data_IF_108518014749
#
_entry.id   IF_108518014749
#
_cell.length_a   1.000
_cell.length_b   1.000
_cell.length_c   1.000
_cell.angle_alpha   90.00
_cell.angle_beta   90.00
_cell.angle_gamma   90.00
#
_symmetry.space_group_name_H-M   'P 1'
#
loop_
_entity.id
_entity.type
_entity.pdbx_description
1 polymer ?
#
# COMPACT_ATOMS: atom_id res chain seq x y z
N UNK A 1 19.15 -25.09 1.69
CA UNK A 1 20.53 -24.38 1.27
C UNK A 1 20.03 -22.63 0.93
N UNK A 2 21.04 -22.00 1.70
CA UNK A 2 20.77 -20.44 1.73
C UNK A 2 21.34 -19.83 0.50
N UNK A 3 20.89 -19.32 -0.53
CA UNK A 3 20.33 -18.73 -1.59
C UNK A 3 21.50 -17.51 -1.48
N UNK A 4 22.71 -17.32 -2.01
CA UNK A 4 23.68 -16.05 -1.76
C UNK A 4 23.53 -15.81 -3.28
N UNK A 5 23.03 -14.12 -2.77
CA UNK A 5 22.95 -13.36 -4.59
C UNK A 5 24.18 -12.66 -4.44
N UNK A 6 25.33 -12.38 -5.36
CA UNK A 6 26.00 -11.61 -5.95
C UNK A 6 25.81 -10.52 -7.26
N UNK A 7 26.52 -9.09 -6.27
CA UNK A 7 25.96 -8.21 -7.58
C UNK A 7 27.55 -7.87 -7.98
N UNK A 8 28.02 -7.50 -9.29
CA UNK A 8 29.40 -7.17 -9.78
C UNK A 8 28.93 -5.51 -9.84
N UNK A 9 29.93 -4.95 -9.26
CA UNK A 9 30.22 -3.66 -9.29
C UNK A 9 31.67 -3.20 -10.00
N UNK A 10 31.91 -1.79 -9.99
CA UNK A 10 32.84 -1.76 -10.32
C UNK A 10 34.34 -1.77 -9.25
N UNK A 11 33.88 -2.03 -8.22
CA UNK A 11 34.54 -2.69 -7.09
C UNK A 11 35.26 -3.90 -6.96
N UNK A 12 34.25 -4.90 -7.54
CA UNK A 12 34.42 -6.22 -7.49
C UNK A 12 33.08 -6.67 -6.63
N UNK A 13 33.33 -8.19 -6.63
CA UNK A 13 31.73 -9.16 -6.40
C UNK A 13 31.74 -8.83 -4.99
N UNK A 14 30.57 -8.02 -5.04
CA UNK A 14 30.08 -8.07 -3.48
C UNK A 14 28.83 -9.03 -3.07
N UNK A 15 29.30 -9.56 -1.69
CA UNK A 15 28.12 -10.80 -1.82
C UNK A 15 26.86 -10.06 -0.77
N UNK A 16 25.54 -9.61 -1.94
CA UNK A 16 24.49 -9.41 -0.84
C UNK A 16 24.22 -10.15 0.24
N UNK A 17 23.86 -9.44 1.20
CA UNK A 17 22.94 -11.10 2.65
C UNK A 17 22.14 -11.72 2.06
N UNK A 18 22.23 -13.05 2.44
CA UNK A 18 21.23 -13.86 1.96
C UNK A 18 19.64 -14.12 2.26
N UNK A 19 19.30 -13.90 1.09
CA UNK A 19 17.63 -14.08 1.20
C UNK A 19 17.33 -15.12 1.72
N UNK A 20 17.56 -14.68 2.99
CA UNK A 20 16.28 -16.11 4.31
C UNK A 20 16.02 -15.43 5.46
N UNK A 21 15.15 -15.57 6.03
CA UNK A 21 14.99 -15.64 7.40
C UNK A 21 15.01 -14.08 8.52
N UNK A 22 15.95 -13.35 8.65
CA UNK A 22 16.18 -12.20 8.97
C UNK A 22 16.46 -11.02 8.21
N UNK A 23 15.79 -11.19 7.33
CA UNK A 23 16.07 -9.12 6.15
C UNK A 23 14.81 -8.24 7.07
N UNK A 24 15.49 -6.80 6.50
CA UNK A 24 15.19 -6.40 7.27
C UNK A 24 14.43 -5.17 6.40
N UNK A 25 12.82 -5.52 5.68
CA UNK A 25 12.33 -4.40 5.08
C UNK A 25 11.26 -3.52 5.44
N UNK A 26 10.89 -2.88 4.22
CA UNK A 26 10.08 -1.45 4.36
C UNK A 26 8.97 -2.24 3.33
N UNK A 27 7.50 -1.55 3.77
CA UNK A 27 6.78 -1.94 2.68
C UNK A 27 6.34 -0.61 2.17
N UNK A 28 5.48 -0.18 0.75
CA UNK A 28 5.17 0.99 0.58
C UNK A 28 3.57 0.52 0.40
N UNK A 29 3.26 1.53 1.23
CA UNK A 29 1.55 1.42 2.03
C UNK A 29 1.38 2.18 1.64
N UNK A 30 -0.17 2.04 1.21
CA UNK A 30 -1.01 3.03 0.08
C UNK A 30 -2.54 3.03 0.74
N UNK A 31 -2.69 2.22 1.44
CA UNK A 31 -3.94 1.68 2.26
C UNK A 31 -4.94 0.70 1.87
N UNK A 32 -4.76 0.89 -0.07
CA UNK A 32 -5.00 -0.56 -0.45
C UNK A 32 -4.49 -1.78 -0.81
N UNK A 33 -5.53 -2.73 -1.07
CA UNK A 33 -5.63 -4.08 -1.60
C UNK A 33 -3.59 -4.84 -1.76
N UNK A 34 -3.10 -3.93 -2.65
CA UNK A 34 -2.23 -5.02 -2.54
C UNK A 34 -0.94 -3.93 -1.98
N UNK A 35 -0.76 -3.10 -1.32
CA UNK A 35 0.11 -3.22 -0.34
C UNK A 35 -0.08 -3.92 0.56
N UNK A 36 -1.63 -4.15 1.26
CA UNK A 36 -1.54 -5.01 2.59
C UNK A 36 -1.16 -6.63 1.90
N UNK A 37 -1.40 -6.88 0.80
CA UNK A 37 -1.11 -8.35 0.75
C UNK A 37 0.38 -8.25 0.84
N UNK A 38 1.50 -7.07 0.34
CA UNK A 38 2.90 -6.81 0.07
C UNK A 38 3.10 -7.28 1.50
N UNK A 39 2.27 -6.50 2.38
CA UNK A 39 2.69 -6.30 4.14
C UNK A 39 2.82 -8.26 4.30
N UNK A 40 1.60 -8.38 4.44
CA UNK A 40 0.77 -9.74 4.80
C UNK A 40 2.21 -11.65 4.19
N UNK A 41 2.67 -10.74 2.78
CA UNK A 41 3.66 -12.05 2.06
C UNK A 41 4.66 -11.63 2.74
N UNK A 42 4.95 -10.47 3.09
CA UNK A 42 6.52 -10.22 3.89
C UNK A 42 6.81 -10.96 5.59
N UNK A 43 5.74 -10.79 5.78
CA UNK A 43 5.15 -11.19 7.15
C UNK A 43 5.17 -13.09 7.20
N UNK A 44 4.43 -13.38 6.20
CA UNK A 44 4.66 -15.16 5.91
C UNK A 44 6.19 -15.69 5.49
N UNK A 45 7.20 -14.66 5.38
CA UNK A 45 8.54 -15.17 4.70
C UNK A 45 9.53 -15.21 6.64
N UNK A 46 8.87 -14.41 7.41
CA UNK A 46 9.38 -14.20 8.94
C UNK A 46 9.98 -13.34 8.60
N UNK A 47 9.87 -11.93 7.57
CA UNK A 47 11.19 -10.69 7.28
C UNK A 47 10.32 -9.99 8.32
N UNK A 48 11.57 -9.20 9.23
CA UNK A 48 11.35 -8.10 10.04
C UNK A 48 10.93 -6.35 9.27
N UNK A 49 9.46 -6.52 9.41
CA UNK A 49 8.66 -5.38 8.30
C UNK A 49 9.57 -3.88 9.64
N UNK A 50 10.09 -3.76 9.08
CA UNK A 50 10.40 -2.01 9.85
C UNK A 50 9.86 -1.01 10.04
N UNK A 51 8.91 -0.72 8.74
CA UNK A 51 8.14 0.29 8.72
C UNK A 51 7.10 0.06 7.61
N UNK A 52 6.10 0.66 7.62
CA UNK A 52 4.77 0.86 6.43
C UNK A 52 5.38 1.85 5.91
N UNK A 53 5.88 2.45 4.56
CA UNK A 53 6.10 3.55 3.95
C UNK A 53 5.37 4.29 3.45
N UNK A 54 4.78 5.58 3.60
CA UNK A 54 3.30 5.96 3.04
C UNK A 54 4.01 7.29 2.10
N UNK A 55 3.77 7.38 0.78
CA UNK A 55 4.22 9.20 0.33
C UNK A 55 2.25 10.03 0.38
N UNK A 56 2.78 10.82 1.38
CA UNK A 56 2.12 11.69 1.18
C UNK A 56 2.03 13.44 0.75
N UNK A 57 0.89 13.18 -0.43
CA UNK A 57 1.01 14.18 -1.54
C UNK A 57 0.67 15.18 -1.46
N UNK A 58 1.03 16.29 -1.46
CA UNK A 58 0.54 18.00 -0.71
C UNK A 58 -0.09 18.17 -2.35
N UNK A 59 -1.17 18.71 -2.07
CA UNK A 59 -2.04 19.57 -3.55
C UNK A 59 -3.52 19.82 -3.39
N UNK A 60 -3.77 20.49 -4.22
CA UNK A 60 -5.16 21.18 -4.19
C UNK A 60 -6.22 20.00 -4.67
N UNK A 61 -6.51 19.40 -5.91
CA UNK A 61 -7.13 19.32 -6.71
C UNK A 61 -7.86 17.30 -6.63
N UNK A 62 -6.85 16.82 -5.35
CA UNK A 62 -6.87 15.31 -5.09
C UNK A 62 -7.06 14.74 -3.33
N UNK A 63 -6.72 16.28 -2.89
CA UNK A 63 -6.80 16.27 -1.30
C UNK A 63 -7.65 15.29 -0.61
N UNK A 64 -8.81 15.05 -0.59
CA UNK A 64 -9.87 14.39 0.24
C UNK A 64 -9.40 13.17 0.11
N UNK A 65 -9.45 12.63 -1.42
CA UNK A 65 -9.16 10.66 -1.06
C UNK A 65 -8.00 10.15 -0.55
N UNK A 66 -6.85 10.91 -1.09
CA UNK A 66 -5.52 10.31 -1.27
C UNK A 66 -5.35 10.44 0.46
N UNK A 67 -5.86 11.93 1.13
CA UNK A 67 -5.63 11.97 2.23
C UNK A 67 -6.07 10.33 3.61
N UNK A 68 -7.45 10.36 3.00
CA UNK A 68 -7.99 9.16 3.54
C UNK A 68 -6.73 8.05 3.19
N UNK A 69 -6.43 7.70 1.97
CA UNK A 69 -5.69 6.43 1.82
C UNK A 69 -4.26 6.56 2.39
N UNK A 70 -3.68 7.52 2.73
CA UNK A 70 -2.71 7.85 3.35
C UNK A 70 -2.74 7.39 5.03
N UNK A 71 -3.89 8.10 5.79
CA UNK A 71 -4.30 7.91 7.06
C UNK A 71 -5.21 6.13 7.30
N UNK A 72 -5.51 6.06 6.35
CA UNK A 72 -5.79 4.27 6.00
C UNK A 72 -4.56 3.53 6.68
N UNK A 73 -3.52 3.69 5.62
CA UNK A 73 -2.00 2.72 5.68
C UNK A 73 -1.57 3.02 7.36
N UNK A 74 -1.74 4.49 8.08
CA UNK A 74 -1.28 4.75 9.08
C UNK A 74 -2.16 3.66 10.32
N UNK A 75 -3.51 3.59 9.89
CA UNK A 75 -4.47 2.70 10.61
C UNK A 75 -4.14 1.18 10.80
N UNK A 76 -3.42 1.20 9.28
CA UNK A 76 -3.15 -0.16 8.98
C UNK A 76 -1.74 -0.63 9.67
N UNK A 77 -0.93 0.45 9.86
CA UNK A 77 0.08 -0.13 9.98
C UNK A 77 0.15 -0.27 12.02
N UNK A 78 -0.91 0.89 12.33
CA UNK A 78 -0.87 0.73 14.00
C UNK A 78 -1.39 -0.81 14.52
N UNK A 79 -2.97 -1.47 13.40
CA UNK A 79 -3.33 -2.53 13.62
C UNK A 79 -2.82 -3.56 13.37
N UNK A 80 -1.64 -3.62 12.97
CA UNK A 80 -0.44 -4.83 12.74
C UNK A 80 0.62 -4.51 13.72
N UNK A 81 0.92 -3.76 13.84
CA UNK A 81 1.79 -3.48 15.40
C UNK A 81 3.41 -2.90 14.60
N UNK A 82 2.99 -2.40 13.69
CA UNK A 82 4.18 -1.57 12.46
C UNK A 82 4.25 -0.67 12.53
N UNK A 83 5.76 0.07 12.58
CA UNK A 83 6.04 1.69 12.44
C UNK A 83 5.45 2.12 11.12
N UNK A 84 5.19 3.43 11.30
CA UNK A 84 4.42 4.29 10.07
C UNK A 84 5.38 5.07 10.09
N UNK A 85 5.71 5.03 8.42
CA UNK A 85 6.56 6.34 7.81
C UNK A 85 5.88 6.75 7.07
N UNK A 86 4.95 7.96 7.48
CA UNK A 86 5.03 9.28 6.55
C UNK A 86 5.44 9.77 5.68
N UNK A 87 5.76 10.05 4.67
CA UNK A 87 7.10 11.09 3.61
C UNK A 87 5.99 11.88 3.23
N UNK A 88 5.99 13.41 3.08
CA UNK A 88 5.79 14.18 2.40
C UNK A 88 6.30 14.15 0.92
N UNK A 89 5.48 14.66 0.10
CA UNK A 89 6.12 15.31 -1.47
C UNK A 89 5.20 15.53 -2.29
N UNK A 90 5.55 16.62 -3.24
CA UNK A 90 4.64 17.53 -3.95
C UNK A 90 3.92 16.85 -5.05
N UNK A 91 4.34 15.23 -5.27
CA UNK A 91 3.79 14.56 -6.35
C UNK A 91 4.41 14.50 -7.74
N UNK A 92 5.36 15.54 -7.41
CA UNK A 92 6.41 15.62 -9.09
C UNK A 92 7.07 14.20 -9.28
N UNK A 93 6.98 13.55 -9.81
CA UNK A 93 7.77 12.03 -10.26
C UNK A 93 8.74 12.10 -9.69
N UNK A 94 9.87 13.04 -10.09
CA UNK A 94 11.23 13.07 -9.96
C UNK A 94 11.43 12.93 -7.98
N UNK A 95 11.21 13.98 -7.77
CA UNK A 95 11.00 14.58 -6.33
C UNK A 95 10.35 13.13 -5.62
N UNK A 96 9.08 13.29 -5.93
CA UNK A 96 8.47 11.69 -5.23
C UNK A 96 10.22 10.64 -4.98
N UNK A 97 10.90 10.17 -6.14
CA UNK A 97 11.69 9.31 -5.51
C UNK A 97 12.44 9.38 -4.70
N UNK A 98 13.02 10.76 -4.72
CA UNK A 98 14.34 11.45 -4.18
C UNK A 98 13.48 11.41 -2.41
N UNK A 99 12.28 12.31 -2.32
CA UNK A 99 11.29 12.29 -0.90
C UNK A 99 11.43 11.12 -0.03
N UNK A 100 11.22 10.00 -0.98
CA UNK A 100 11.38 8.26 -0.21
C UNK A 100 12.69 7.95 -0.37
N UNK A 101 13.52 7.92 -1.24
CA UNK A 101 15.11 7.70 -0.57
C UNK A 101 15.68 8.41 0.39
N UNK A 102 14.84 9.77 0.80
CA UNK A 102 15.85 10.43 2.18
C UNK A 102 14.75 10.17 3.18
N UNK A 103 13.46 9.88 2.79
CA UNK A 103 12.86 8.85 4.17
C UNK A 103 13.12 7.81 4.61
N UNK A 104 13.76 6.91 3.67
CA UNK A 104 14.30 5.34 3.96
C UNK A 104 15.69 5.77 5.05
N UNK A 105 16.46 6.73 4.37
CA UNK A 105 18.17 7.49 5.30
C UNK A 105 17.62 8.13 6.11
N UNK A 106 15.94 8.63 7.49
CA UNK A 106 15.77 9.32 8.05
C UNK A 106 15.95 10.79 7.82
N UNK A 107 15.88 11.05 6.86
CA UNK A 107 16.31 12.58 6.50
C UNK A 107 15.24 13.43 5.66
N UNK A 108 13.90 12.13 6.62
CA UNK A 108 12.34 13.02 6.57
C UNK A 108 12.19 13.72 7.74
N UNK A 109 10.90 14.53 7.69
CA UNK A 109 10.23 14.92 8.74
C UNK A 109 8.44 14.23 8.93
N UNK A 110 8.85 12.73 9.47
CA UNK A 110 7.80 12.10 9.46
C UNK A 110 6.24 12.63 10.61
N UNK A 111 6.61 13.37 11.53
CA UNK A 111 6.04 13.70 12.48
C UNK A 111 5.12 14.90 11.94
N UNK A 112 5.80 16.02 11.13
CA UNK A 112 5.53 16.60 10.13
C UNK A 112 4.57 16.34 9.10
N UNK A 113 4.94 15.19 8.89
CA UNK A 113 3.92 14.53 7.06
C UNK A 113 2.71 14.22 8.07
N UNK A 114 2.80 13.47 8.92
CA UNK A 114 1.62 13.10 10.13
C UNK A 114 0.87 14.21 10.00
N UNK A 115 1.23 14.97 11.18
CA UNK A 115 0.30 15.99 11.09
C UNK A 115 0.00 16.97 10.09
N UNK A 116 0.34 16.88 8.76
CA UNK A 116 -0.41 17.96 7.77
C UNK A 116 -1.30 16.61 6.84
N UNK A 117 -1.22 15.54 6.89
CA UNK A 117 -1.62 14.38 6.36
C UNK A 117 -2.93 13.70 7.11
N UNK A 118 -2.77 13.69 8.47
CA UNK A 118 -3.75 12.78 9.04
C UNK A 118 -5.02 13.71 9.06
N UNK A 119 -6.07 13.37 9.31
CA UNK A 119 -7.56 13.89 8.88
C UNK A 119 -8.19 14.77 10.58
N UNK A 120 -8.44 15.32 9.96
CA UNK A 120 -9.14 16.16 11.74
C UNK A 120 -10.01 15.18 12.57
N UNK A 121 -10.16 15.17 13.95
CA UNK A 121 -10.88 14.45 14.57
C UNK A 121 -10.26 12.78 14.55
N UNK A 122 -9.52 12.17 13.94
CA UNK A 122 -8.94 11.06 13.85
C UNK A 122 -8.21 10.59 15.43
N UNK A 123 -8.35 9.61 15.92
CA UNK A 123 -7.44 9.24 17.06
C UNK A 123 -6.05 9.07 16.32
N UNK A 124 -4.99 9.81 16.49
CA UNK A 124 -3.23 9.22 16.29
C UNK A 124 -2.70 8.42 17.36
N UNK A 125 -3.40 8.22 18.21
CA UNK A 125 -3.01 7.55 19.30
C UNK A 125 -2.21 6.17 19.43
N UNK A 126 -2.98 5.43 18.59
CA UNK A 126 -2.35 4.14 18.15
C UNK A 126 -1.15 4.42 17.22
N UNK A 127 -1.03 5.39 16.80
CA UNK A 127 0.20 5.29 15.87
C UNK A 127 1.76 5.38 16.18
N UNK A 128 2.18 4.68 15.83
CA UNK A 128 4.08 4.41 16.19
C UNK A 128 4.43 4.88 15.10
N UNK A 129 5.44 6.36 15.32
CA UNK A 129 6.11 7.23 13.96
C UNK A 129 7.35 6.81 14.29
N UNK A 130 7.58 6.07 12.60
CA UNK A 130 9.19 6.06 12.57
C UNK A 130 9.73 7.00 12.38
N UNK A 131 11.21 6.91 13.01
CA UNK A 131 12.61 8.34 12.29
C UNK A 131 13.39 7.85 12.88
N UNK A 132 14.01 8.44 11.82
CA UNK A 132 15.41 8.20 11.34
C UNK A 132 16.02 6.68 10.53
N UNK A 133 17.18 6.53 10.13
CA UNK A 133 17.67 5.55 9.07
C UNK A 133 17.25 4.41 9.58
N UNK A 134 16.39 3.43 8.46
CA UNK A 134 15.89 2.25 8.72
C UNK A 134 16.43 1.06 8.66
N UNK A 135 18.16 1.29 7.93
CA UNK A 135 18.92 0.27 8.03
C UNK A 135 18.20 -1.17 7.37
N UNK A 136 17.60 -0.78 5.58
CA UNK A 136 16.98 -1.70 4.93
C UNK A 136 17.59 -2.93 4.40
N UNK A 137 17.12 -4.11 4.38
CA UNK A 137 17.73 -4.85 3.47
C UNK A 137 17.26 -5.17 2.15
N UNK A 138 15.38 -4.38 2.24
CA UNK A 138 15.21 -4.35 0.91
C UNK A 138 13.93 -3.37 1.01
N UNK A 139 12.83 -3.62 -0.38
CA UNK A 139 11.92 -2.69 -0.08
C UNK A 139 10.88 -3.63 -0.84
N UNK A 140 9.62 -3.37 -0.13
CA UNK A 140 8.18 -4.36 -0.80
C UNK A 140 7.24 -3.59 -1.14
N UNK A 141 7.31 -3.44 -2.15
CA UNK A 141 5.66 -3.29 -3.20
C UNK A 141 4.76 -3.83 -3.42
N UNK A 142 3.63 -3.32 -3.71
CA UNK A 142 2.46 -3.78 -3.96
C UNK A 142 2.38 -4.09 -5.92
N UNK A 143 3.20 -3.57 -6.46
CA UNK A 143 3.20 -3.49 -7.81
C UNK A 143 2.82 -4.40 -8.83
N UNK A 144 1.64 -4.18 -9.66
CA UNK A 144 1.41 -5.19 -10.52
C UNK A 144 1.70 -5.87 -11.69
N UNK A 145 1.75 -4.31 -11.76
CA UNK A 145 2.48 -4.57 -14.00
C UNK A 145 2.63 -2.81 -14.54
N UNK A 146 2.80 -2.24 -13.92
CA UNK A 146 3.12 -1.17 -13.68
C UNK A 146 4.88 -1.10 -13.88
N UNK A 147 4.92 -1.42 -14.99
CA UNK A 147 6.87 -0.86 -15.29
C UNK A 147 7.46 0.25 -14.99
N UNK A 148 6.89 1.11 -15.17
CA UNK A 148 7.28 2.60 -15.26
C UNK A 148 7.78 2.52 -13.31
N UNK A 149 7.09 2.36 -12.57
CA UNK A 149 6.61 2.35 -10.93
C UNK A 149 7.76 1.41 -10.45
N UNK A 150 7.92 0.13 -10.86
CA UNK A 150 8.66 -1.06 -10.97
C UNK A 150 10.31 -0.23 -11.08
N UNK A 151 10.49 -0.08 -12.53
CA UNK A 151 12.01 0.37 -12.34
C UNK A 151 12.47 1.82 -11.78
N UNK A 152 11.41 2.57 -11.23
CA UNK A 152 11.80 3.64 -10.56
C UNK A 152 12.22 2.93 -8.51
N UNK A 153 11.30 2.37 -8.47
CA UNK A 153 12.11 1.73 -7.20
C UNK A 153 13.38 0.61 -7.26
N UNK A 154 13.34 -0.08 -8.42
CA UNK A 154 14.55 -1.02 -8.65
C UNK A 154 15.49 -0.07 -8.52
N UNK A 155 15.39 0.68 -9.63
CA UNK A 155 17.02 2.10 -9.77
C UNK A 155 17.54 2.79 -8.24
N UNK A 156 16.29 3.20 -7.24
CA UNK A 156 16.37 3.31 -5.52
C UNK A 156 17.17 2.65 -5.42
N UNK A 157 16.52 1.63 -5.21
CA UNK A 157 16.99 0.29 -4.55
C UNK A 157 18.38 -0.07 -4.64
N UNK A 158 18.77 0.44 -6.16
CA UNK A 158 20.27 -0.34 -6.31
C UNK A 158 21.19 0.84 -6.03
N UNK A 159 20.92 2.36 -6.19
CA UNK A 159 21.62 3.06 -5.31
C UNK A 159 21.93 3.06 -3.76
N UNK A 160 20.73 3.18 -3.16
CA UNK A 160 20.93 2.66 -1.86
C UNK A 160 21.65 0.97 -1.34
N UNK A 161 22.18 0.06 -2.44
CA UNK A 161 22.63 -1.26 -2.20
C UNK A 161 21.32 -2.30 -1.80
N UNK A 162 20.21 -1.98 -1.66
CA UNK A 162 19.26 -3.05 -1.32
C UNK A 162 18.59 -3.81 -2.11
N UNK A 163 17.67 -4.74 -1.97
CA UNK A 163 16.78 -5.57 -3.02
C UNK A 163 15.30 -4.60 -2.65
N UNK A 164 14.58 -4.97 -4.29
CA UNK A 164 13.04 -4.95 -4.48
C UNK A 164 12.49 -6.08 -4.71
N UNK A 165 11.60 -6.05 -3.70
CA UNK A 165 10.47 -7.35 -3.47
C UNK A 165 9.32 -6.72 -4.50
N UNK A 166 8.86 -7.14 -5.39
CA UNK A 166 7.09 -7.64 -6.22
C UNK A 166 6.24 -8.20 -6.07
N UNK A 167 6.01 -8.86 -5.13
CA UNK A 167 5.40 -10.27 -4.93
C UNK A 167 4.11 -10.29 -5.77
N UNK A 168 3.20 -9.08 -6.21
CA UNK A 168 2.70 -9.68 -7.36
C UNK A 168 2.62 -9.34 -8.83
N UNK A 169 3.71 -9.14 -8.67
CA UNK A 169 4.45 -8.62 -10.73
C UNK A 169 3.53 -9.93 -11.38
N UNK A 170 3.00 -9.12 -12.15
CA UNK A 170 2.87 -10.17 -13.56
C UNK A 170 1.74 -10.76 -12.82
N UNK A 171 0.61 -11.17 -11.66
CA UNK A 171 0.20 -12.39 -11.03
C UNK A 171 -1.18 -12.07 -11.56
N UNK A 172 -2.16 -13.05 -12.56
CA UNK A 172 -2.80 -13.24 -12.43
C UNK A 172 -4.29 -12.27 -12.21
N UNK A 173 -4.71 -11.39 -12.50
CA UNK A 173 -5.83 -10.51 -12.08
C UNK A 173 -7.15 -11.68 -11.05
N UNK A 174 -7.74 -11.78 -12.04
CA UNK A 174 -8.65 -12.81 -11.59
C UNK A 174 -7.73 -13.98 -10.15
N UNK A 175 -6.84 -14.54 -10.20
CA UNK A 175 -6.27 -15.31 -9.27
C UNK A 175 -5.97 -14.78 -7.15
N UNK A 176 -5.37 -13.23 -7.83
CA UNK A 176 -5.22 -12.09 -7.22
C UNK A 176 -6.26 -11.52 -6.46
N UNK A 177 -7.20 -11.29 -6.80
CA UNK A 177 -8.80 -11.14 -6.23
C UNK A 177 -8.95 -12.39 -5.50
N UNK A 178 -9.22 -13.63 -6.17
CA UNK A 178 -9.64 -14.65 -5.14
C UNK A 178 -8.67 -14.93 -4.04
N UNK A 179 -7.42 -15.10 -4.59
CA UNK A 179 -6.85 -15.02 -2.99
C UNK A 179 -6.63 -14.11 -1.89
N UNK A 180 -6.99 -12.54 -2.27
CA UNK A 180 -7.60 -12.21 -1.50
C UNK A 180 -8.61 -12.46 -0.20
N UNK A 181 -9.47 -13.05 -1.05
CA UNK A 181 -11.19 -13.45 -0.56
C UNK A 181 -10.49 -14.58 0.08
N UNK A 182 -9.77 -15.49 0.19
CA UNK A 182 -9.89 -17.07 0.59
C UNK A 182 -8.61 -16.39 1.67
N UNK A 183 -7.50 -15.74 2.06
CA UNK A 183 -6.58 -15.46 2.41
C UNK A 183 -7.64 -14.66 4.16
N UNK A 184 -8.90 -13.89 3.93
CA UNK A 184 -9.53 -13.22 4.72
C UNK A 184 -9.24 -11.85 4.93
N UNK A 185 -8.88 -11.50 3.60
CA UNK A 185 -8.45 -10.12 3.42
C UNK A 185 -10.05 -9.50 3.51
N UNK A 186 -10.30 -8.61 4.28
CA UNK A 186 -11.65 -7.38 4.71
C UNK A 186 -11.34 -6.25 3.76
N UNK A 187 -11.50 -6.63 2.41
CA UNK A 187 -11.64 -5.49 1.36
C UNK A 187 -12.90 -5.00 0.64
N UNK A 188 -12.44 -3.06 0.75
CA UNK A 188 -13.61 -2.57 0.65
C UNK A 188 -13.57 -1.76 -0.67
N UNK A 189 -14.18 -1.43 -1.98
CA UNK A 189 -14.11 -0.87 -3.05
C UNK A 189 -14.51 0.85 -2.26
N UNK A 190 -13.35 1.68 -2.66
CA UNK A 190 -13.66 2.93 -2.04
C UNK A 190 -13.96 3.95 -2.72
N UNK A 191 -12.94 4.14 -4.09
CA UNK A 191 -13.35 5.29 -5.55
C UNK A 191 -13.63 3.52 -6.58
N UNK A 192 -14.59 4.64 -7.50
CA UNK A 192 -14.69 4.12 -8.62
C UNK A 192 -14.75 4.94 -9.71
N UNK A 193 -14.01 5.16 -10.98
CA UNK A 193 -14.07 5.68 -12.37
C UNK A 193 -13.68 5.25 -13.68
N UNK A 194 -14.24 3.75 -13.48
CA UNK A 194 -14.75 3.09 -14.84
C UNK A 194 -16.55 3.10 -15.32
N UNK A 195 -16.60 2.60 -16.35
CA UNK A 195 -17.77 2.91 -17.13
C UNK A 195 -18.31 1.52 -16.47
N UNK A 196 -19.32 1.02 -16.16
CA UNK A 196 -19.76 -0.05 -15.72
C UNK A 196 -19.84 -0.44 -14.05
N UNK A 197 -18.76 0.31 -13.55
CA UNK A 197 -19.27 0.64 -11.98
C UNK A 197 -19.35 2.02 -11.57
N UNK A 198 -20.90 1.94 -10.78
CA UNK A 198 -21.98 2.97 -10.42
C UNK A 198 -21.85 3.12 -8.96
N UNK A 199 -22.37 3.87 -8.47
CA UNK A 199 -22.49 4.57 -7.30
C UNK A 199 -22.57 3.33 -5.84
N UNK A 200 -23.89 2.36 -6.19
CA UNK A 200 -23.32 0.77 -5.81
C UNK A 200 -22.24 0.17 -5.13
N UNK A 201 -21.40 0.14 -6.33
CA UNK A 201 -20.05 -0.45 -5.69
C UNK A 201 -19.12 0.40 -4.77
N UNK A 202 -19.50 1.59 -4.35
CA UNK A 202 -18.87 2.15 -3.59
C UNK A 202 -19.52 1.63 -1.92
N UNK A 203 -18.73 1.37 -1.09
CA UNK A 203 -18.35 0.77 0.04
C UNK A 203 -18.93 -0.94 -0.10
N UNK A 204 -19.01 -1.29 -1.17
CA UNK A 204 -19.03 -3.43 -1.40
C UNK A 204 -17.94 -3.55 -0.99
N UNK A 205 -17.72 -4.55 -0.08
CA UNK A 205 -16.62 -5.45 0.69
C UNK A 205 -16.75 -6.64 -0.66
N UNK A 206 -15.45 -6.60 -1.03
CA UNK A 206 -14.95 -7.68 -2.21
C UNK A 206 -15.27 -9.55 -1.55
N UNK A 207 -16.05 -10.10 -2.32
CA UNK A 207 -16.57 -11.45 -1.67
C UNK A 207 -16.84 -12.62 -2.84
N UNK A 208 -17.07 -13.38 -2.70
CA UNK A 208 -17.47 -14.81 -3.52
C UNK A 208 -18.40 -14.32 -4.23
N UNK A 209 -19.72 -13.19 -3.49
CA UNK A 209 -20.43 -13.19 -4.48
C UNK A 209 -20.67 -12.06 -5.11
N UNK A 210 -19.55 -10.66 -5.20
CA UNK A 210 -19.78 -9.90 -6.05
C UNK A 210 -18.11 -9.84 -7.47
N UNK A 211 -17.77 -10.75 -6.92
CA UNK A 211 -16.17 -11.01 -7.78
C UNK A 211 -16.24 -11.91 -9.04
N UNK A 212 -17.46 -12.39 -8.99
CA UNK A 212 -18.47 -12.80 -10.68
C UNK A 212 -19.01 -11.51 -11.01
N UNK A 213 -19.89 -11.21 -10.07
CA UNK A 213 -20.11 -9.64 -11.02
C UNK A 213 -19.20 -8.81 -11.67
N UNK A 214 -18.34 -8.50 -10.92
CA UNK A 214 -17.40 -7.93 -11.25
C UNK A 214 -16.31 -8.45 -12.00
N UNK A 215 -15.96 -9.51 -12.35
CA UNK A 215 -15.57 -10.01 -13.64
C UNK A 215 -16.39 -9.99 -14.64
N UNK A 216 -17.27 -10.28 -14.72
CA UNK A 216 -18.52 -9.58 -15.79
C UNK A 216 -18.91 -8.41 -16.48
N UNK A 217 -18.55 -7.62 -15.66
CA UNK A 217 -18.44 -6.15 -15.60
C UNK A 217 -16.83 -5.96 -16.40
N UNK A 218 -15.98 -6.58 -15.73
CA UNK A 218 -14.70 -6.02 -16.50
C UNK A 218 -14.75 -6.40 -17.93
N UNK A 219 -15.28 -7.61 -17.97
CA UNK A 219 -14.80 -8.08 -19.47
C UNK A 219 -15.98 -7.42 -20.31
N UNK A 220 -17.13 -7.12 -19.75
CA UNK A 220 -18.35 -5.86 -20.56
C UNK A 220 -17.57 -4.74 -20.86
N UNK A 221 -16.69 -4.21 -20.24
CA UNK A 221 -16.37 -2.23 -20.03
C UNK A 221 -15.05 -2.31 -20.80
N UNK A 222 -14.13 -3.86 -20.17
CA UNK A 222 -12.74 -3.58 -21.19
C UNK A 222 -12.50 -3.02 -19.88
N UNK A 223 -12.06 -2.98 -18.30
CA UNK A 223 -11.51 -3.16 -17.43
C UNK A 223 -10.55 -3.44 -17.02
N UNK A 224 -9.84 -3.71 -16.02
CA UNK A 224 -8.76 -4.48 -14.99
C UNK A 224 -9.36 -4.82 -13.52
N UNK A 225 -9.85 -6.40 -13.62
CA UNK A 225 -10.65 -6.74 -12.27
C UNK A 225 -10.07 -6.44 -11.24
N UNK A 226 -8.82 -6.49 -10.66
CA UNK A 226 -8.21 -6.05 -10.20
C UNK A 226 -7.77 -4.56 -10.05
N UNK A 227 -8.37 -3.70 -10.95
CA UNK A 227 -8.31 -2.22 -10.99
C UNK A 227 -6.72 -1.69 -10.88
N UNK A 228 -6.14 -2.22 -11.54
CA UNK A 228 -4.50 -1.77 -11.57
C UNK A 228 -4.69 -0.30 -12.73
N UNK A 229 -5.45 -0.03 -13.35
CA UNK A 229 -5.34 1.10 -14.47
C UNK A 229 -6.27 2.31 -14.17
N UNK A 230 -6.73 2.26 -12.26
CA UNK A 230 -7.32 3.19 -11.44
C UNK A 230 -8.72 3.18 -11.47
N UNK A 231 -8.97 1.86 -12.68
CA UNK A 231 -10.41 1.59 -12.62
C UNK A 231 -11.55 1.58 -11.09
N UNK A 232 -11.15 1.10 -10.23
CA UNK A 232 -11.26 2.13 -8.85
C UNK A 232 -10.09 1.52 -7.95
N UNK A 233 -10.12 1.99 -6.99
CA UNK A 233 -9.82 2.01 -5.56
C UNK A 233 -10.33 1.20 -4.70
N UNK A 234 -9.10 0.59 -3.37
CA UNK A 234 -10.06 0.08 -2.50
C UNK A 234 -9.03 0.44 -1.12
N UNK A 235 -9.82 0.15 0.14
CA UNK A 235 -9.30 -0.01 1.49
C UNK A 235 -9.40 -1.36 2.03
N UNK A 236 -8.23 -1.93 2.88
CA UNK A 236 -8.45 -2.41 3.27
C UNK A 236 -8.69 -2.53 4.81
N UNK A 237 -9.82 -3.22 5.35
CA UNK A 237 -9.87 -2.88 7.01
C UNK A 237 -9.73 -4.03 8.01
N UNK A 238 -9.64 -5.19 7.30
CA UNK A 238 -9.13 -6.40 7.89
C UNK A 238 -8.24 -7.45 7.40
N UNK A 239 -6.57 -7.92 7.92
CA UNK A 239 -6.57 -8.73 7.23
C UNK A 239 -5.66 -9.76 8.19
N UNK A 240 -4.85 -10.89 7.76
CA UNK A 240 -4.25 -11.93 8.19
C UNK A 240 -3.28 -11.33 9.21
N UNK A 241 -2.68 -10.51 8.55
CA UNK A 241 -1.66 -10.07 9.60
C UNK A 241 -1.73 -8.37 10.57
N UNK A 242 -3.25 -8.05 11.27
CA UNK A 242 -3.52 -7.55 11.46
C UNK A 242 -4.19 -7.75 12.40
N UNK A 243 -3.88 -7.32 13.93
CA UNK A 243 -4.62 -7.83 15.09
C UNK A 243 -5.62 -7.13 15.31
N UNK A 244 -6.15 -5.90 14.89
CA UNK A 244 -7.57 -5.69 15.05
C UNK A 244 -7.70 -4.98 13.69
N UNK A 245 -9.49 -4.92 13.73
CA UNK A 245 -10.33 -4.56 12.16
C UNK A 245 -9.96 -3.41 12.31
N UNK A 246 -10.15 -1.90 11.50
CA UNK A 246 -10.90 -1.23 11.41
C UNK A 246 -11.98 -0.96 10.81
N UNK A 247 -12.91 -0.17 11.66
CA UNK A 247 -14.21 0.09 12.16
C UNK A 247 -14.02 1.77 11.12
N UNK A 248 -15.15 2.31 9.97
CA UNK A 248 -14.94 3.34 9.46
C UNK A 248 -16.38 3.52 9.38
N UNK A 249 -16.34 5.41 9.65
CA UNK A 249 -18.21 5.53 9.26
C UNK A 249 -17.63 6.46 7.89
N UNK A 250 -19.04 6.48 6.99
CA UNK A 250 -18.19 6.59 5.79
C UNK A 250 -19.63 7.36 4.84
N UNK A 251 -19.31 8.25 3.66
CA UNK A 251 -20.37 8.69 3.02
C UNK A 251 -20.06 8.54 1.52
N UNK A 252 -20.37 8.23 0.16
CA UNK A 252 -20.80 8.07 -1.06
C UNK A 252 -20.62 9.80 -1.70
N UNK A 253 -19.92 9.90 -2.11
CA UNK A 253 -19.37 11.29 -2.80
C UNK A 253 -19.83 10.92 -4.18
N UNK A 254 -20.38 11.34 -5.16
CA UNK A 254 -20.25 11.25 -6.57
C UNK A 254 -20.14 11.99 -7.34
N UNK A 255 -19.90 12.77 -8.73
CA UNK A 255 -19.46 13.70 -9.40
C UNK A 255 -19.23 13.09 -11.14
N UNK A 256 -20.51 13.43 -11.67
CA UNK A 256 -20.20 12.55 -13.01
C UNK A 256 -20.46 11.31 -13.45
N UNK A 257 -19.32 10.84 -13.84
CA UNK A 257 -19.16 9.48 -13.71
C UNK A 257 -18.10 8.31 -12.79
N UNK A 258 -17.48 9.16 -11.74
CA UNK A 258 -16.71 8.54 -10.57
C UNK A 258 -17.52 9.36 -9.27
N UNK A 259 -16.98 8.24 -8.75
CA UNK A 259 -17.36 8.55 -7.26
C UNK A 259 -16.01 7.94 -5.93
N UNK A 260 -16.18 8.37 -5.07
CA UNK A 260 -15.13 8.39 -3.83
C UNK A 260 -16.29 7.87 -2.73
N UNK A 261 -15.65 7.30 -1.82
CA UNK A 261 -15.96 7.00 0.03
C UNK A 261 -15.64 8.25 0.45
N UNK A 262 -16.27 9.08 1.36
CA UNK A 262 -15.31 10.28 2.28
C UNK A 262 -15.83 9.47 3.60
N UNK A 263 -14.23 8.89 3.82
CA UNK A 263 -14.51 8.35 5.44
C UNK A 263 -14.35 9.71 6.30
N UNK A 264 -15.61 9.58 7.31
CA UNK A 264 -15.57 10.74 8.23
C UNK A 264 -14.86 9.97 9.95
N UNK A 265 -14.44 9.20 9.99
CA UNK A 265 -13.68 8.67 10.70
C UNK A 265 -13.30 6.61 10.76
N UNK A 266 -12.38 6.68 11.65
CA UNK A 266 -11.87 4.83 11.49
C UNK A 266 -11.73 5.10 13.02
N UNK A 267 -11.53 3.68 13.33
CA UNK A 267 -11.10 3.45 14.86
C UNK A 267 -10.95 1.62 14.90
N UNK A 268 -9.20 1.23 15.67
CA UNK A 268 -9.20 0.15 15.56
C UNK A 268 -10.33 -0.73 16.98
N UNK A 269 -11.05 -2.04 16.35
CA UNK A 269 -11.92 -2.49 16.87
C UNK A 269 -11.13 -4.24 16.72
N UNK A 270 -11.56 -4.98 18.08
CA UNK A 270 -10.69 -6.21 18.27
C UNK A 270 -11.75 -7.08 16.90
N UNK A 271 -10.63 -8.32 16.63
CA UNK A 271 -10.84 -8.90 15.17
C UNK A 271 -12.37 -9.64 15.59
N UNK A 272 -13.09 -9.60 14.74
CA UNK A 272 -14.13 -10.44 14.53
C UNK A 272 -14.34 -11.95 14.42
#
# INVERSE_FOLDING_TARGET
SRLVVYRLDNRGIQALRPVGGDMRVAILGSGGKDSAYATWWAQMRGWDVRAIVTMCVTGDDSMMFQTQGVAMAGMQAASAGIPWLPILTSGEMDEEMEDLENGLKGLSNPVGAMESSWPEGWDSSPLEIHSGDLSLDGIVSGALRSDFQKTRIELMCQRLGIHSFSPLWHNSPNRHMSSLYEHGFDVMIAAVSSEGLGMEWLGRRLGMDNLGELEELSKRFRFNVDGEGGEFETLVLGAPHMDCDIEITMEPVWNGSRGHLKVNSAVLTPVR
#
